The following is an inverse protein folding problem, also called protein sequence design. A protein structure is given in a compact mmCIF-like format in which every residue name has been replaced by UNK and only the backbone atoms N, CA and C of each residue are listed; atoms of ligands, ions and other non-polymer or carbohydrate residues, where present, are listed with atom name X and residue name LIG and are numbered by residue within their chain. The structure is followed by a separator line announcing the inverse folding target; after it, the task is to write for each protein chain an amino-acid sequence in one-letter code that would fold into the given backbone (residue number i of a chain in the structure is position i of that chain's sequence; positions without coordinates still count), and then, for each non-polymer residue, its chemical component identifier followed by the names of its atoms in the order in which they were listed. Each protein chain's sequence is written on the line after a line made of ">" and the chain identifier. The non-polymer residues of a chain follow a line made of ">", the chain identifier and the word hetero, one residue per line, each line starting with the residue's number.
data_IF_172028781264
#
_entry.id   IF_172028781264
#
_cell.length_a   1.000
_cell.length_b   1.000
_cell.length_c   1.000
_cell.angle_alpha   90.00
_cell.angle_beta   90.00
_cell.angle_gamma   90.00
#
_symmetry.space_group_name_H-M   'P 1'
#
loop_
_entity.id
_entity.type
_entity.pdbx_description
1 polymer ?
#
# COMPACT_ATOMS: atom_id res chain seq x y z
N UNK A 1 -8.47 5.43 11.42
CA UNK A 1 -8.46 4.06 11.04
C UNK A 1 -9.05 3.03 12.13
N UNK A 2 -8.77 2.48 13.24
CA UNK A 2 -8.83 1.91 14.35
C UNK A 2 -10.85 1.38 14.24
N UNK A 3 -11.50 2.39 13.93
CA UNK A 3 -12.61 2.41 13.55
C UNK A 3 -13.53 1.71 12.79
N UNK A 4 -12.38 1.22 11.81
CA UNK A 4 -13.16 0.92 10.12
C UNK A 4 -12.83 -0.81 10.63
N UNK A 5 -14.24 -1.52 10.13
CA UNK A 5 -14.50 -3.09 10.33
C UNK A 5 -12.93 -3.63 9.59
N UNK A 6 -12.30 -3.20 8.81
CA UNK A 6 -10.96 -3.36 8.60
C UNK A 6 -9.70 -3.60 9.68
N UNK A 7 -10.06 -2.88 10.76
CA UNK A 7 -8.74 -2.60 11.98
C UNK A 7 -8.91 -3.68 12.26
N UNK A 8 -9.98 -5.25 12.31
CA UNK A 8 -9.92 -5.84 12.91
C UNK A 8 -8.39 -6.79 12.81
N UNK A 9 -8.18 -6.89 12.12
CA UNK A 9 -6.89 -7.32 11.23
C UNK A 9 -7.33 -9.13 10.82
N UNK A 10 -8.26 -9.72 10.71
CA UNK A 10 -8.22 -10.83 10.52
C UNK A 10 -7.90 -11.67 9.72
N UNK A 11 -7.52 -10.62 8.43
CA UNK A 11 -7.41 -11.48 6.75
C UNK A 11 -6.70 -10.52 6.80
N UNK A 12 -5.39 -10.77 5.86
CA UNK A 12 -4.45 -10.44 5.25
C UNK A 12 -4.80 -9.47 4.35
N UNK A 13 -5.86 -9.63 3.47
CA UNK A 13 -6.48 -8.66 2.63
C UNK A 13 -7.05 -7.45 3.47
N UNK A 14 -7.73 -7.46 4.67
CA UNK A 14 -7.91 -6.33 5.36
C UNK A 14 -6.59 -5.78 5.50
N UNK A 15 -5.50 -5.98 6.16
CA UNK A 15 -4.09 -5.73 6.25
C UNK A 15 -3.70 -5.03 5.50
N UNK A 16 -4.07 -5.22 4.14
CA UNK A 16 -3.33 -4.82 2.60
C UNK A 16 -4.19 -3.66 1.94
N UNK A 17 -5.56 -3.96 2.75
CA UNK A 17 -6.52 -2.41 2.30
C UNK A 17 -5.92 -1.37 3.14
N UNK A 18 -6.04 -1.74 4.24
CA UNK A 18 -5.36 -0.11 5.17
C UNK A 18 -4.11 0.17 4.97
N UNK A 19 -3.20 -1.03 4.32
CA UNK A 19 -2.12 0.09 4.29
C UNK A 19 -1.76 0.51 2.97
N UNK A 20 -3.01 0.48 1.95
CA UNK A 20 -2.64 1.48 0.95
C UNK A 20 -3.43 2.82 1.38
N UNK A 21 -4.23 2.69 2.56
CA UNK A 21 -5.01 4.18 3.14
C UNK A 21 -3.92 4.59 4.15
N UNK A 22 -3.26 4.07 4.79
CA UNK A 22 -2.29 4.20 5.41
C UNK A 22 -1.31 5.59 4.47
N UNK A 23 -0.87 4.88 3.17
CA UNK A 23 0.44 5.74 2.70
C UNK A 23 -0.32 6.84 1.66
N UNK A 24 -2.09 6.71 1.25
CA UNK A 24 -2.34 7.76 0.93
C UNK A 24 -2.50 9.11 2.19
N UNK A 25 -2.71 8.64 3.54
CA UNK A 25 -2.44 9.27 4.37
C UNK A 25 -1.12 9.84 4.75
N UNK A 26 0.00 8.93 4.25
CA UNK A 26 1.25 9.43 4.49
C UNK A 26 1.41 10.59 3.32
N UNK A 27 1.11 10.28 2.45
CA UNK A 27 1.38 11.80 1.55
C UNK A 27 0.58 13.55 1.53
N UNK A 28 -0.21 13.11 2.55
CA UNK A 28 -0.95 14.39 2.71
C UNK A 28 -0.54 14.68 4.02
N UNK A 29 -0.43 13.60 5.32
CA UNK A 29 0.14 14.28 6.21
C UNK A 29 1.30 13.20 6.96
N UNK A 30 2.64 13.39 7.00
CA UNK A 30 3.63 12.20 7.46
C UNK A 30 3.50 12.13 8.57
N UNK A 31 3.05 12.65 9.75
CA UNK A 31 2.84 12.14 10.62
C UNK A 31 1.78 11.29 11.06
N UNK A 32 0.48 11.81 10.36
CA UNK A 32 -0.68 10.56 11.05
C UNK A 32 -0.61 9.07 10.02
N UNK A 33 0.69 9.42 8.94
CA UNK A 33 0.91 8.28 8.12
C UNK A 33 1.46 7.55 8.80
N UNK A 34 2.21 7.82 9.23
CA UNK A 34 3.60 7.00 10.41
C UNK A 34 3.29 6.30 11.17
N UNK A 35 1.97 6.93 12.11
CA UNK A 35 1.09 6.19 13.08
C UNK A 35 0.65 5.12 12.57
N UNK A 36 -0.30 5.21 11.89
CA UNK A 36 -0.89 4.36 10.86
C UNK A 36 -0.28 2.87 10.34
N UNK A 37 1.01 3.67 9.96
CA UNK A 37 1.89 2.60 9.31
C UNK A 37 2.68 1.81 10.92
N UNK A 38 3.23 2.61 11.48
CA UNK A 38 3.32 1.57 12.76
C UNK A 38 2.00 0.87 13.36
N UNK A 39 1.02 1.57 13.40
CA UNK A 39 0.12 0.36 14.16
C UNK A 39 -0.08 -0.60 13.14
N UNK A 40 -0.16 -0.88 11.63
CA UNK A 40 -0.44 -1.80 10.93
C UNK A 40 0.75 -2.88 11.10
N UNK A 41 1.78 -2.10 11.34
CA UNK A 41 3.32 -3.03 11.27
C UNK A 41 3.18 -3.86 12.42
N UNK A 42 2.64 -3.58 13.65
CA UNK A 42 2.40 -4.34 14.87
C UNK A 42 3.63 -3.98 15.77
N UNK A 43 4.51 -5.77 15.97
CA UNK A 43 5.38 -5.57 16.83
C UNK A 43 6.96 -5.13 16.21
N UNK A 44 6.96 -4.49 15.16
CA UNK A 44 8.29 -4.42 14.23
C UNK A 44 7.74 -2.81 13.77
N UNK A 45 7.66 -1.83 14.40
CA UNK A 45 6.94 -0.61 13.49
C UNK A 45 8.37 0.03 12.62
N UNK A 46 8.17 0.99 11.97
CA UNK A 46 9.19 1.59 11.21
C UNK A 46 10.14 1.68 11.47
N UNK A 47 12.08 1.68 11.25
CA UNK A 47 13.26 1.80 11.54
C UNK A 47 12.91 3.30 10.58
N UNK A 48 14.62 3.53 10.82
CA UNK A 48 15.15 4.89 9.99
C UNK A 48 14.90 4.48 8.44
N UNK A 49 15.84 3.03 8.34
CA UNK A 49 16.06 3.16 7.20
C UNK A 49 14.60 3.23 6.35
N UNK A 50 13.52 2.22 6.81
CA UNK A 50 11.89 2.51 6.60
C UNK A 50 11.45 4.20 6.10
N UNK A 51 11.38 4.77 7.12
CA UNK A 51 11.38 5.81 7.04
C UNK A 51 12.25 6.91 5.88
N UNK A 52 13.24 6.68 6.08
CA UNK A 52 14.11 7.21 4.74
C UNK A 52 13.71 7.05 3.42
N UNK A 53 13.25 5.69 3.46
CA UNK A 53 12.60 4.94 1.82
C UNK A 53 11.42 5.16 1.62
N UNK A 54 10.31 5.98 2.50
CA UNK A 54 9.34 6.69 1.98
C UNK A 54 9.50 8.21 1.96
N UNK A 55 10.21 8.60 2.38
CA UNK A 55 10.59 9.75 2.31
C UNK A 55 11.12 9.97 0.91
N UNK A 56 12.08 9.21 0.61
CA UNK A 56 12.47 9.21 -0.78
C UNK A 56 11.43 8.83 -1.97
N UNK A 57 10.67 8.16 -1.50
CA UNK A 57 9.79 7.89 -2.36
C UNK A 57 8.94 8.74 -2.70
N UNK A 58 8.59 9.43 -1.70
CA UNK A 58 7.08 10.36 -1.97
C UNK A 58 7.91 12.17 -1.78
N UNK A 59 9.30 12.04 -2.02
CA UNK A 59 9.77 13.34 -2.46
C UNK A 59 9.38 13.69 -4.09
N UNK A 60 9.93 15.13 -4.82
CA UNK A 60 9.27 15.86 -5.96
C UNK A 60 8.03 15.19 -6.22
N UNK A 61 7.13 15.85 -5.41
CA UNK A 61 5.93 15.81 -5.48
C UNK A 61 4.99 14.44 -5.75
N UNK A 62 5.88 13.40 -5.73
CA UNK A 62 5.16 11.97 -6.10
C UNK A 62 4.03 11.18 -4.94
N UNK A 63 3.29 12.11 -4.68
CA UNK A 63 1.95 12.06 -3.56
C UNK A 63 1.01 10.99 -4.32
N UNK A 64 1.00 10.91 -5.86
CA UNK A 64 0.04 10.38 -6.46
C UNK A 64 0.17 9.03 -6.13
N UNK A 65 1.41 8.28 -5.98
CA UNK A 65 2.05 6.84 -5.78
C UNK A 65 0.86 6.11 -5.49
N UNK A 66 0.29 6.11 -3.91
CA UNK A 66 -0.67 5.03 -3.84
C UNK A 66 -2.00 5.33 -3.88
N UNK A 67 -2.60 6.61 -5.12
CA UNK A 67 -3.73 6.66 -5.33
C UNK A 67 -3.66 5.36 -6.59
N UNK A 68 -2.36 5.27 -6.90
CA UNK A 68 -2.26 4.34 -8.53
C UNK A 68 -3.09 3.26 -8.17
N UNK A 69 -3.45 2.30 -7.17
CA UNK A 69 -4.16 1.10 -6.56
C UNK A 69 -5.42 1.42 -6.45
N UNK A 70 -6.06 2.50 -6.74
CA UNK A 70 -7.37 2.76 -6.94
C UNK A 70 -8.12 2.61 -8.66
N UNK A 71 -8.92 2.15 -8.48
CA UNK A 71 -9.78 1.21 -9.42
C UNK A 71 -9.86 2.82 -10.56
N UNK A 72 -9.77 2.75 -11.89
CA UNK A 72 -10.12 4.11 -12.69
C UNK A 72 -8.52 4.86 -12.57
N UNK A 73 -7.82 4.94 -11.87
CA UNK A 73 -6.52 5.31 -11.82
C UNK A 73 -5.14 5.45 -13.07
N UNK A 74 -5.19 6.11 -13.52
CA UNK A 74 -3.98 6.07 -14.70
C UNK A 74 -3.47 7.30 -14.76
N UNK A 75 -1.90 7.60 -15.57
CA UNK A 75 -1.13 8.32 -15.99
C UNK A 75 -1.80 9.58 -16.74
N UNK A 76 -2.72 8.89 -17.55
CA UNK A 76 -3.76 9.70 -18.75
C UNK A 76 -4.96 10.93 -17.43
N UNK A 77 -5.08 10.30 -16.45
CA UNK A 77 -6.17 11.42 -15.82
C UNK A 77 -5.51 11.54 -14.68
N UNK A 78 -3.70 11.65 -14.27
CA UNK A 78 -3.19 11.94 -13.28
C UNK A 78 -3.74 11.45 -12.02
N UNK A 79 -3.72 10.20 -12.08
CA UNK A 79 -4.71 9.24 -11.31
C UNK A 79 -5.28 9.64 -10.36
N UNK A 80 -6.54 9.69 -10.87
CA UNK A 80 -7.95 10.45 -10.65
C UNK A 80 -8.78 9.21 -10.54
N UNK A 81 -8.96 8.45 -8.81
CA UNK A 81 -9.82 7.33 -9.24
C UNK A 81 -11.51 7.38 -9.43
N UNK A 82 -12.18 6.46 -9.93
CA UNK A 82 -13.33 6.33 -10.33
C UNK A 82 -14.53 5.99 -8.81
N UNK A 83 -15.25 7.13 -8.47
CA UNK A 83 -16.24 7.04 -7.56
C UNK A 83 -16.92 6.16 -7.78
N UNK A 84 -17.43 4.85 -6.77
CA UNK A 84 -16.73 4.89 -5.74
C UNK A 84 -15.66 4.26 -5.59
N UNK A 85 -14.63 4.71 -4.64
CA UNK A 85 -12.80 4.47 -4.32
C UNK A 85 -13.12 2.71 -4.50
N UNK A 86 -12.33 2.26 -5.02
CA UNK A 86 -12.17 0.44 -4.71
C UNK A 86 -10.84 0.46 -4.86
N UNK A 87 -10.22 -0.90 -4.00
CA UNK A 87 -8.91 -1.70 -4.91
C UNK A 87 -9.07 -2.99 -4.88
N UNK A 88 -8.84 -3.34 -5.95
CA UNK A 88 -8.95 -5.08 -5.90
C UNK A 88 -7.07 -5.54 -5.59
N UNK A 89 -7.17 -6.52 -4.99
CA UNK A 89 -6.36 -7.15 -3.98
C UNK A 89 -6.74 -8.55 -4.06
N UNK A 90 -5.40 -9.26 -4.74
CA UNK A 90 -5.28 -10.37 -5.60
C UNK A 90 -4.07 -11.23 -4.47
N UNK A 91 -4.68 -12.93 -4.68
CA UNK A 91 -3.74 -13.93 -4.20
C UNK A 91 -3.74 -14.84 -5.52
N UNK A 92 -2.31 -15.65 -5.15
CA UNK A 92 -2.56 -16.47 -6.56
C UNK A 92 -1.69 -17.91 -5.84
N UNK A 93 -1.33 -18.82 -6.47
CA UNK A 93 -0.80 -20.31 -5.97
C UNK A 93 0.56 -20.05 -5.56
N UNK A 94 0.98 -19.16 -5.55
CA UNK A 94 2.16 -18.90 -4.23
C UNK A 94 2.17 -18.27 -3.06
N UNK A 95 1.30 -17.51 -2.89
CA UNK A 95 0.85 -16.44 -1.84
C UNK A 95 0.98 -17.12 -0.55
N UNK A 96 0.52 -18.26 0.04
CA UNK A 96 0.32 -19.03 0.88
C UNK A 96 2.20 -19.91 1.06
N UNK A 97 2.66 -19.45 0.27
CA UNK A 97 3.90 -20.76 0.15
C UNK A 97 4.54 -20.82 1.71
N UNK A 98 5.08 -19.51 2.54
CA UNK A 98 5.95 -19.33 3.81
C UNK A 98 4.94 -19.23 4.58
N UNK A 99 5.15 -19.96 5.66
CA UNK A 99 4.12 -20.39 6.88
C UNK A 99 4.48 -18.95 7.37
N UNK A 100 3.14 -18.48 8.47
CA UNK A 100 2.97 -17.62 8.56
C UNK A 100 3.00 -15.95 8.00
N UNK A 101 3.42 -16.55 6.40
CA UNK A 101 3.21 -14.87 5.60
C UNK A 101 2.31 -15.06 4.71
N UNK A 102 1.16 -14.05 4.01
CA UNK A 102 1.12 -13.80 3.08
C UNK A 102 1.23 -12.61 1.68
N UNK A 103 1.49 -13.15 0.66
CA UNK A 103 2.05 -12.49 -0.51
C UNK A 103 0.59 -12.17 -1.02
N UNK A 104 0.49 -10.99 -1.63
CA UNK A 104 -0.84 -10.77 -2.07
C UNK A 104 -0.64 -9.31 -3.39
N UNK A 105 -0.97 -9.45 -3.90
CA UNK A 105 -1.08 -8.79 -5.17
C UNK A 105 -2.12 -7.86 -5.21
N UNK A 106 -1.61 -6.33 -5.74
CA UNK A 106 -2.51 -5.30 -5.99
C UNK A 106 -2.38 -4.34 -7.43
N UNK A 107 -3.44 -4.57 -8.49
CA UNK A 107 -3.03 -4.02 -9.33
C UNK A 107 -3.07 -2.68 -9.68
N UNK A 108 -1.97 -2.23 -10.21
CA UNK A 108 -1.50 -0.56 -10.46
C UNK A 108 -1.98 0.27 -11.52
N UNK A 109 -2.86 1.39 -11.77
CA UNK A 109 -2.84 2.11 -12.87
C UNK A 109 -1.58 2.37 -13.73
N UNK A 110 -0.30 2.60 -12.85
CA UNK A 110 0.42 2.88 -13.56
C UNK A 110 1.69 1.61 -14.00
N UNK A 111 1.65 0.76 -13.72
CA UNK A 111 2.45 -0.35 -14.18
C UNK A 111 1.78 -1.66 -14.65
N UNK A 112 2.64 -2.20 -15.52
CA UNK A 112 2.39 -3.56 -16.37
C UNK A 112 2.08 -4.68 -15.32
N UNK A 113 2.66 -4.88 -14.49
CA UNK A 113 2.29 -6.10 -13.37
C UNK A 113 1.64 -5.03 -11.88
N UNK A 114 0.65 -6.54 -11.34
CA UNK A 114 0.46 -5.94 -9.94
C UNK A 114 1.56 -5.98 -9.11
N UNK A 115 1.66 -5.06 -8.10
CA UNK A 115 2.82 -4.78 -7.15
C UNK A 115 2.01 -5.51 -5.58
N UNK A 116 3.47 -6.59 -5.06
CA UNK A 116 3.54 -7.27 -3.92
C UNK A 116 3.65 -6.38 -2.69
N UNK A 117 2.61 -7.20 -2.29
CA UNK A 117 2.68 -6.85 -0.31
C UNK A 117 2.66 -8.13 0.30
N UNK A 118 3.45 -7.69 1.09
CA UNK A 118 3.95 -9.16 2.15
C UNK A 118 3.44 -8.82 3.76
N UNK A 119 2.08 -9.74 4.47
CA UNK A 119 1.44 -9.74 5.15
C UNK A 119 2.21 -10.77 6.14
N UNK A 120 2.52 -10.45 7.51
CA UNK A 120 2.66 -11.69 8.62
C UNK A 120 1.89 -11.96 9.75
N UNK A 121 1.42 -12.97 9.84
CA UNK A 121 0.52 -13.68 11.05
C UNK A 121 1.22 -13.58 12.32
N UNK A 122 0.46 -12.98 13.20
CA UNK A 122 1.09 -13.24 14.38
C UNK A 122 -0.01 -14.22 15.21
N UNK A 123 1.10 -15.53 15.56
CA UNK A 123 0.66 -16.53 16.10
C UNK A 123 -0.20 -16.75 17.09
N UNK A 124 0.02 -15.53 18.54
CA UNK A 124 -0.62 -15.40 19.57
C UNK A 124 -2.26 -14.91 19.18
N UNK A 125 -2.90 -14.30 18.09
CA UNK A 125 -4.12 -14.12 17.92
C UNK A 125 -4.33 -14.12 16.69
N UNK A 126 -3.51 -14.86 16.03
CA UNK A 126 -3.65 -15.31 14.13
C UNK A 126 -4.07 -13.47 13.37
N UNK A 127 -3.89 -12.24 14.14
CA UNK A 127 -3.69 -11.42 13.05
C UNK A 127 -2.72 -10.93 12.22
N UNK A 128 -3.32 -10.28 11.25
CA UNK A 128 -2.18 -10.20 10.41
C UNK A 128 -1.59 -8.40 10.75
N UNK A 129 -0.85 -8.22 10.22
CA UNK A 129 0.47 -6.87 10.31
C UNK A 129 1.01 -7.02 9.03
N UNK A 130 1.44 -5.72 8.47
CA UNK A 130 2.33 -5.15 7.51
C UNK A 130 3.77 -5.64 7.72
N UNK A 131 4.06 -7.20 6.74
CA UNK A 131 5.72 -7.37 7.06
C UNK A 131 6.20 -6.22 5.54
N UNK A 132 6.17 -6.29 4.27
CA UNK A 132 6.90 -5.51 3.40
C UNK A 132 6.04 -4.48 2.21
N UNK A 133 6.38 -4.39 2.18
CA UNK A 133 5.20 -3.28 0.50
C UNK A 133 6.55 -2.93 -0.34
N UNK A 134 5.45 -3.23 -1.24
CA UNK A 134 6.47 -2.74 -2.82
C UNK A 134 5.46 -1.69 -3.47
N UNK A 135 4.54 -1.54 -2.83
CA UNK A 135 3.99 -0.70 -3.28
C UNK A 135 4.24 1.24 -4.50
N UNK A 136 5.29 1.48 -3.77
CA UNK A 136 5.81 3.01 -4.37
C UNK A 136 6.85 2.85 -5.12
N UNK A 137 7.23 1.66 -5.99
CA UNK A 137 8.43 1.81 -7.18
C UNK A 137 8.08 0.90 -8.53
N UNK A 138 8.50 1.53 -9.32
CA UNK A 138 8.43 0.66 -10.78
C UNK A 138 7.09 1.45 -11.41
N UNK A 139 6.10 2.95 -10.65
CA UNK A 139 5.60 3.45 -11.05
C UNK A 139 5.90 4.87 -12.13
N UNK A 140 4.67 4.78 -13.00
CA UNK A 140 4.80 6.06 -14.39
C UNK A 140 4.31 7.16 -13.59
N UNK A 141 4.93 8.09 -14.27
CA UNK A 141 4.60 9.44 -13.68
C UNK A 141 3.22 9.59 -14.45
N UNK A 142 2.46 10.65 -13.64
CA UNK A 142 1.29 10.99 -14.66
C UNK A 142 1.46 11.91 -15.73
N UNK A 143 0.93 11.81 -16.80
CA UNK A 143 1.03 12.40 -18.23
C UNK A 143 1.32 14.15 -17.55
N UNK A 144 0.70 14.75 -17.30
CA UNK A 144 0.72 16.00 -16.69
C UNK A 144 2.35 16.68 -16.32
N UNK A 145 2.95 15.78 -15.60
CA UNK A 145 4.58 15.52 -15.02
C UNK A 145 5.51 15.16 -16.07
N UNK A 146 5.10 14.52 -17.11
CA UNK A 146 5.72 13.49 -18.05
C UNK A 146 6.13 14.94 -19.34
N UNK A 147 7.33 14.62 -19.34
CA UNK A 147 8.07 16.00 -20.47
C UNK A 147 8.25 15.50 -21.63
N UNK A 148 7.94 14.33 -21.74
CA UNK A 148 8.32 13.62 -23.08
C UNK A 148 6.09 12.92 -23.95
N UNK A 149 5.33 13.42 -22.97
CA UNK A 149 4.22 13.03 -22.96
C UNK A 149 3.41 14.14 -24.24
#
# INVERSE_FOLDING_TARGET
>A
MQKLPEAKLETPFQTAALTVLALCTYSADRNIGTEMLNWLRGPRPLNGQDISFLNDRFRDGKTYLPFTYFAGSTPDNNYTPTKPYSITIESNHVSGEEQGYMKLFIPCGGANSPRLIKLRQRGSDGKWFLGEQYLLTGVRTPKSEDPWA
#
